data_IF_925491297606
#
_entry.id   IF_925491297606
#
_cell.length_a   1.000
_cell.length_b   1.000
_cell.length_c   1.000
_cell.angle_alpha   90.00
_cell.angle_beta   90.00
_cell.angle_gamma   90.00
#
_symmetry.space_group_name_H-M   'P 1'
#
loop_
_entity.id
_entity.type
_entity.pdbx_description
1 polymer ?
#
# COMPACT_ATOMS: atom_id res chain seq x y z
N UNK A 1 -9.73 13.15 15.40
CA UNK A 1 -10.32 13.97 14.14
C UNK A 1 -10.62 12.63 13.26
N UNK A 2 -12.08 13.22 13.12
CA UNK A 2 -13.22 12.46 12.39
C UNK A 2 -12.87 12.54 11.27
N UNK A 3 -13.34 11.19 10.39
CA UNK A 3 -13.89 10.83 9.05
C UNK A 3 -14.10 12.01 8.43
N UNK A 4 -13.33 13.01 7.55
CA UNK A 4 -13.81 14.13 6.34
C UNK A 4 -12.84 15.05 6.52
N UNK A 5 -13.09 15.68 5.79
CA UNK A 5 -12.29 17.02 5.22
C UNK A 5 -12.37 18.03 6.84
N UNK A 6 -12.06 17.95 7.75
CA UNK A 6 -12.26 19.29 8.85
C UNK A 6 -11.79 20.72 8.70
N UNK A 7 -13.15 20.94 7.72
CA UNK A 7 -12.34 22.74 8.16
C UNK A 7 -12.95 23.39 9.25
N UNK A 8 -11.63 23.93 9.90
CA UNK A 8 -12.21 24.66 11.27
C UNK A 8 -12.05 25.95 10.92
N UNK A 9 -13.39 26.96 10.70
CA UNK A 9 -13.63 28.08 10.46
C UNK A 9 -14.08 28.92 11.82
N UNK A 10 -13.29 29.86 12.10
CA UNK A 10 -13.51 30.65 13.25
C UNK A 10 -13.36 32.03 12.78
N UNK A 11 -14.35 33.06 13.41
CA UNK A 11 -14.21 34.62 13.31
C UNK A 11 -14.02 34.70 14.87
N UNK A 12 -13.04 35.22 15.16
CA UNK A 12 -12.24 35.66 16.17
C UNK A 12 -10.82 36.08 16.83
N UNK A 13 -10.70 36.95 17.93
CA UNK A 13 -9.48 37.68 18.12
C UNK A 13 -8.44 36.50 19.33
N UNK A 14 -8.91 35.70 19.64
CA UNK A 14 -7.90 35.28 20.62
C UNK A 14 -7.06 34.27 19.48
N UNK A 15 -6.01 34.03 19.98
CA UNK A 15 -4.49 32.71 19.23
C UNK A 15 -4.74 31.57 19.48
N UNK A 16 -5.60 30.53 18.91
CA UNK A 16 -5.40 29.43 18.61
C UNK A 16 -4.03 28.97 18.40
N UNK A 17 -3.62 28.34 19.23
CA UNK A 17 -2.35 27.21 19.16
C UNK A 17 -2.89 25.54 18.28
N UNK A 18 -2.62 25.75 17.39
CA UNK A 18 -2.72 24.75 16.31
C UNK A 18 -1.26 23.39 16.61
N UNK A 19 -1.84 22.73 17.28
CA UNK A 19 -1.33 21.75 17.80
C UNK A 19 -0.62 20.27 16.72
N UNK A 20 -0.25 20.78 15.43
CA UNK A 20 -0.20 19.78 14.54
C UNK A 20 0.88 18.71 14.53
N UNK A 21 1.54 18.15 15.82
CA UNK A 21 1.79 17.29 15.97
C UNK A 21 1.27 16.27 15.74
N UNK A 22 -0.65 16.19 16.20
CA UNK A 22 -1.79 15.40 16.27
C UNK A 22 -2.40 15.09 14.50
N UNK A 23 -1.68 15.92 13.75
CA UNK A 23 -2.46 16.06 12.08
C UNK A 23 -1.06 15.72 11.10
N UNK A 24 -0.90 14.24 11.26
CA UNK A 24 0.02 13.74 10.76
C UNK A 24 -0.46 12.43 9.71
N UNK A 25 -1.86 12.55 9.44
CA UNK A 25 -2.65 11.95 8.88
C UNK A 25 -4.03 11.79 8.44
N UNK A 26 -4.33 13.03 8.42
CA UNK A 26 -5.33 14.02 7.09
C UNK A 26 -4.99 13.86 5.70
N UNK A 27 -5.41 12.43 4.80
CA UNK A 27 -5.32 12.67 3.10
C UNK A 27 -5.90 13.84 2.03
N UNK A 28 -5.90 14.82 3.26
CA UNK A 28 -6.54 16.68 2.71
C UNK A 28 -5.11 17.45 3.38
N UNK A 29 -6.08 18.54 3.28
CA UNK A 29 -5.11 19.86 3.92
C UNK A 29 -5.80 20.72 4.90
N UNK A 30 -5.28 21.33 5.96
CA UNK A 30 -5.37 22.48 6.23
C UNK A 30 -5.16 23.70 5.58
N UNK A 31 -6.04 24.09 5.32
CA UNK A 31 -5.62 25.26 4.77
C UNK A 31 -6.92 26.81 5.64
N UNK A 32 -6.02 27.59 6.39
CA UNK A 32 -5.96 28.54 7.24
C UNK A 32 -6.92 29.83 6.29
N UNK A 33 -6.63 29.82 5.41
CA UNK A 33 -7.33 31.24 4.39
C UNK A 33 -7.07 32.74 4.98
N UNK A 34 -6.33 32.77 5.79
CA UNK A 34 -5.48 34.05 5.37
C UNK A 34 -4.27 33.76 6.76
N UNK A 35 -3.69 34.86 6.77
CA UNK A 35 -2.16 34.78 7.47
C UNK A 35 -2.69 35.10 9.34
N UNK A 36 -1.97 34.91 10.31
CA UNK A 36 -1.59 35.04 11.61
C UNK A 36 -3.49 34.15 12.54
N UNK A 37 -3.81 33.39 11.30
CA UNK A 37 -4.88 32.65 12.19
C UNK A 37 -4.56 31.77 13.30
N UNK A 38 -3.90 31.37 13.30
CA UNK A 38 -3.15 30.62 14.26
C UNK A 38 -1.72 30.51 14.22
N UNK A 39 -0.95 29.18 15.30
CA UNK A 39 0.32 29.28 15.68
C UNK A 39 0.52 27.94 15.39
N UNK A 40 2.09 27.55 15.04
CA UNK A 40 2.57 26.10 15.38
C UNK A 40 4.07 26.43 15.95
N UNK A 41 4.22 24.99 16.24
CA UNK A 41 5.58 24.81 17.26
C UNK A 41 6.19 24.21 16.00
N UNK A 42 5.76 23.62 15.04
CA UNK A 42 6.45 22.40 13.94
C UNK A 42 7.55 23.37 13.46
N UNK A 43 8.47 22.78 13.44
CA UNK A 43 9.90 22.88 12.44
C UNK A 43 9.41 23.12 11.10
N UNK A 44 10.25 24.09 10.23
CA UNK A 44 10.28 24.59 9.38
C UNK A 44 11.30 23.76 8.47
N UNK A 45 10.89 23.10 7.40
CA UNK A 45 11.60 22.96 6.32
C UNK A 45 11.91 23.34 5.03
N UNK A 46 13.45 23.92 5.13
CA UNK A 46 13.26 25.04 4.10
C UNK A 46 12.72 26.38 3.88
N UNK A 47 12.51 26.83 5.32
CA UNK A 47 11.64 28.13 5.27
C UNK A 47 10.01 27.59 5.41
N UNK A 48 10.05 26.72 5.08
CA UNK A 48 8.33 26.27 4.68
C UNK A 48 7.92 25.03 5.99
N UNK A 49 6.24 25.54 6.10
CA UNK A 49 5.96 24.26 7.31
C UNK A 49 5.39 22.77 5.92
N UNK A 50 4.83 21.90 6.65
CA UNK A 50 4.85 20.94 6.02
C UNK A 50 3.50 21.04 5.02
N UNK A 51 3.83 20.79 3.30
CA UNK A 51 2.99 20.84 2.38
C UNK A 51 1.50 20.88 2.77
N UNK A 52 1.17 20.19 3.40
CA UNK A 52 -0.49 19.79 4.16
C UNK A 52 -0.82 20.79 4.35
N UNK A 53 0.15 22.23 4.81
CA UNK A 53 -1.15 23.44 5.56
C UNK A 53 -0.99 24.57 4.50
N UNK A 54 -1.11 24.81 4.45
CA UNK A 54 -1.96 26.23 3.91
C UNK A 54 -2.40 27.40 3.97
N UNK A 55 -1.79 28.44 3.53
CA UNK A 55 -2.40 29.71 3.57
C UNK A 55 -3.01 30.77 2.82
N UNK A 56 -4.09 30.37 2.30
CA UNK A 56 -4.93 30.98 1.20
C UNK A 56 -4.26 30.06 -0.41
N UNK A 57 -3.88 28.97 0.06
CA UNK A 57 -4.30 27.83 -0.93
C UNK A 57 -2.82 27.83 -1.43
N UNK A 58 -1.98 28.78 -1.26
CA UNK A 58 -0.13 28.38 -1.03
C UNK A 58 0.65 27.91 0.09
N UNK A 59 1.74 27.65 0.34
CA UNK A 59 2.65 26.86 1.21
C UNK A 59 2.63 27.42 2.08
N UNK A 60 2.45 27.26 3.28
CA UNK A 60 2.70 28.12 4.39
C UNK A 60 4.29 28.11 5.37
N UNK A 61 4.39 29.32 5.92
CA UNK A 61 5.38 29.45 6.88
C UNK A 61 4.95 29.75 8.32
N UNK A 62 6.14 29.84 9.28
CA UNK A 62 6.34 30.47 10.62
C UNK A 62 7.02 31.77 10.81
N UNK A 63 6.56 32.77 11.58
CA UNK A 63 7.45 33.90 11.84
C UNK A 63 7.73 33.24 13.16
N UNK A 64 8.80 34.51 13.86
CA UNK A 64 9.14 34.44 15.57
C UNK A 64 8.76 34.27 16.41
N UNK A 65 7.48 34.43 16.35
CA UNK A 65 6.59 34.68 17.44
C UNK A 65 5.92 32.76 17.04
N UNK A 66 6.12 32.57 16.00
CA UNK A 66 5.37 30.92 15.63
C UNK A 66 3.47 31.45 14.66
N UNK A 67 3.48 32.33 14.76
CA UNK A 67 2.01 32.81 14.04
C UNK A 67 2.66 31.96 12.16
N UNK A 68 1.15 31.48 11.99
CA UNK A 68 1.37 30.59 10.85
C UNK A 68 1.08 31.78 9.70
N UNK A 69 1.58 32.06 8.36
CA UNK A 69 1.46 32.91 7.48
C UNK A 69 2.02 32.17 5.89
N UNK A 70 1.13 32.59 4.97
CA UNK A 70 1.73 32.20 4.18
C UNK A 70 3.21 32.57 2.88
N UNK A 71 3.31 31.81 2.55
CA UNK A 71 5.07 31.68 2.19
C UNK A 71 5.52 32.62 1.24
N UNK A 72 6.25 34.11 1.04
CA UNK A 72 6.35 34.71 -0.39
C UNK A 72 7.73 34.54 -0.37
N UNK A 73 9.07 33.63 0.16
CA UNK A 73 10.29 33.92 -0.27
C UNK A 73 10.51 33.24 -1.80
N UNK A 74 9.47 33.15 -2.47
CA UNK A 74 9.91 32.02 -3.85
C UNK A 74 10.56 32.72 -4.81
N UNK A 75 11.71 32.07 -5.77
CA UNK A 75 11.95 32.62 -6.88
C UNK A 75 11.07 32.43 -8.31
N UNK A 76 10.39 33.48 -8.25
CA UNK A 76 9.63 33.64 -9.36
C UNK A 76 9.87 32.61 -10.58
N UNK A 77 9.25 31.89 -11.36
CA UNK A 77 9.43 31.25 -13.26
C UNK A 77 8.22 31.32 -13.93
N UNK A 78 8.56 32.08 -14.84
CA UNK A 78 7.64 32.59 -15.88
C UNK A 78 6.90 31.08 -16.39
N UNK A 79 5.40 30.25 -16.35
CA UNK A 79 4.66 29.60 -16.80
C UNK A 79 4.70 28.87 -18.17
N UNK A 80 5.19 30.35 -18.77
CA UNK A 80 5.53 29.71 -20.32
C UNK A 80 6.92 30.14 -21.07
N UNK A 81 7.57 28.75 -21.22
CA UNK A 81 8.35 29.57 -21.54
C UNK A 81 10.11 29.91 -20.15
N UNK A 82 9.18 29.56 -19.03
CA UNK A 82 10.33 29.90 -17.92
C UNK A 82 11.38 29.18 -18.21
N UNK A 83 12.37 29.49 -17.31
CA UNK A 83 13.76 28.71 -16.59
C UNK A 83 13.68 28.20 -15.45
N UNK A 84 13.82 27.09 -15.14
CA UNK A 84 14.46 26.50 -13.74
C UNK A 84 15.74 26.30 -13.48
N UNK A 85 16.55 27.69 -12.69
CA UNK A 85 18.05 27.86 -12.92
C UNK A 85 18.05 26.58 -11.26
N UNK A 86 19.85 26.11 -11.37
CA UNK A 86 20.10 26.12 -10.76
C UNK A 86 20.37 26.48 -9.08
N UNK A 87 19.50 26.77 -7.83
CA UNK A 87 19.87 27.02 -6.78
C UNK A 87 19.11 26.09 -5.68
N UNK A 88 20.04 25.23 -4.85
CA UNK A 88 20.29 24.48 -3.82
C UNK A 88 19.17 24.61 -2.83
N UNK A 89 18.98 26.22 -2.67
CA UNK A 89 18.32 27.14 -1.65
C UNK A 89 17.06 27.91 -1.67
N UNK A 90 17.01 27.38 -2.70
CA UNK A 90 15.59 28.51 -3.90
C UNK A 90 14.47 27.60 -3.42
N UNK A 91 13.20 28.08 -3.28
CA UNK A 91 12.17 27.71 -3.29
C UNK A 91 11.68 28.28 -4.57
N UNK A 92 11.37 27.28 -5.46
CA UNK A 92 10.27 27.97 -6.61
C UNK A 92 8.96 28.44 -6.82
N UNK A 93 8.42 29.78 -7.35
CA UNK A 93 7.27 29.52 -7.46
C UNK A 93 6.74 29.83 -9.16
N UNK A 94 6.74 28.47 -9.51
CA UNK A 94 6.01 28.91 -11.00
C UNK A 94 4.85 29.50 -11.11
N UNK A 95 4.79 31.13 -11.76
CA UNK A 95 3.83 32.08 -11.80
C UNK A 95 3.58 32.39 -13.23
N UNK A 96 1.81 32.62 -13.63
CA UNK A 96 1.28 33.39 -14.58
C UNK A 96 2.03 34.54 -15.08
N UNK A 97 2.97 34.17 -16.06
CA UNK A 97 3.43 34.98 -16.65
C UNK A 97 3.96 33.99 -18.18
N UNK A 98 4.86 34.79 -19.19
CA UNK A 98 5.68 34.47 -20.35
C UNK A 98 4.47 34.39 -21.37
N UNK A 99 4.77 33.82 -22.52
CA UNK A 99 3.52 34.26 -24.11
C UNK A 99 4.02 32.41 -24.65
N UNK A 100 4.84 31.60 -24.82
CA UNK A 100 4.18 30.19 -25.50
C UNK A 100 6.18 29.12 -24.52
N UNK A 101 5.71 28.03 -24.69
CA UNK A 101 6.81 27.12 -24.67
C UNK A 101 6.74 26.47 -23.11
N UNK A 102 7.18 25.44 -22.90
CA UNK A 102 7.20 24.70 -21.32
C UNK A 102 8.19 25.47 -20.07
N UNK A 103 8.09 24.88 -19.16
CA UNK A 103 9.14 25.39 -18.30
C UNK A 103 10.25 24.28 -18.16
N UNK A 104 11.61 25.20 -18.65
CA UNK A 104 12.26 24.15 -18.93
C UNK A 104 13.70 24.32 -17.93
N UNK A 105 14.52 23.66 -17.89
CA UNK A 105 16.09 23.56 -17.07
C UNK A 105 17.04 23.95 -17.89
N UNK A 106 17.79 24.61 -18.28
CA UNK A 106 18.77 25.21 -19.26
C UNK A 106 19.49 24.69 -19.01
N UNK A 107 20.13 24.17 -17.87
CA UNK A 107 21.90 23.51 -17.98
C UNK A 107 21.58 22.15 -18.09
N UNK A 108 22.55 21.38 -18.39
CA UNK A 108 22.88 20.50 -19.00
C UNK A 108 23.28 19.50 -17.61
N UNK A 109 22.99 18.29 -17.00
CA UNK A 109 23.35 17.70 -15.68
C UNK A 109 22.43 18.29 -14.62
N UNK A 110 22.62 18.38 -13.46
CA UNK A 110 21.33 18.56 -12.07
C UNK A 110 21.34 20.15 -12.11
N UNK A 111 19.98 20.13 -11.47
CA UNK A 111 19.56 21.51 -11.41
C UNK A 111 18.77 21.04 -10.37
N UNK A 112 19.55 21.59 -9.07
CA UNK A 112 18.77 21.56 -7.58
C UNK A 112 18.14 22.94 -7.11
N UNK A 113 16.45 22.61 -6.33
CA UNK A 113 16.19 23.60 -5.69
C UNK A 113 15.39 22.80 -4.64
N UNK A 114 14.98 23.88 -3.59
CA UNK A 114 14.54 23.49 -1.94
C UNK A 114 12.74 23.04 -2.40
N UNK A 115 11.81 23.80 -3.28
CA UNK A 115 10.46 23.03 -2.98
C UNK A 115 10.39 23.81 -4.81
N UNK A 116 9.14 22.99 -5.23
CA UNK A 116 8.51 23.93 -6.30
C UNK A 116 6.92 24.06 -6.03
N UNK A 117 6.65 25.32 -6.16
CA UNK A 117 5.11 25.87 -6.37
C UNK A 117 4.71 26.09 -7.33
N UNK A 118 3.38 25.36 -8.11
CA UNK A 118 2.78 25.89 -9.34
C UNK A 118 1.59 26.45 -8.52
N UNK A 119 2.03 28.13 -9.00
CA UNK A 119 0.88 28.66 -8.69
C UNK A 119 0.10 29.79 -9.72
N UNK A 120 0.67 29.07 -11.00
CA UNK A 120 -0.35 29.17 -12.10
C UNK A 120 -1.68 28.79 -11.92
N UNK A 121 -2.12 29.99 -11.76
CA UNK A 121 -3.92 30.14 -12.07
C UNK A 121 -5.01 29.89 -13.13
N UNK A 122 -4.22 29.88 -14.39
CA UNK A 122 -5.03 29.92 -15.76
C UNK A 122 -5.14 29.13 -16.87
N UNK A 123 -3.93 27.92 -16.62
CA UNK A 123 -3.99 26.80 -17.40
C UNK A 123 -3.25 25.84 -16.93
N UNK A 124 -3.08 24.74 -17.22
CA UNK A 124 -1.79 23.27 -16.88
C UNK A 124 -0.74 24.34 -17.08
N UNK A 125 0.44 23.59 -16.18
CA UNK A 125 1.72 23.50 -16.21
C UNK A 125 2.75 22.58 -16.83
N UNK A 126 3.41 22.55 -17.67
CA UNK A 126 4.27 21.55 -18.13
C UNK A 126 5.63 21.95 -17.75
N UNK A 127 6.00 21.18 -17.20
CA UNK A 127 7.73 21.39 -16.76
C UNK A 127 8.45 19.78 -17.44
N UNK A 128 9.36 20.91 -18.50
CA UNK A 128 10.35 19.85 -19.08
C UNK A 128 11.09 19.90 -18.82
N UNK A 129 12.20 18.63 -18.10
CA UNK A 129 13.34 18.02 -17.27
C UNK A 129 14.32 18.19 -18.74
N UNK A 130 14.13 17.96 -19.62
CA UNK A 130 14.57 17.80 -20.92
C UNK A 130 15.93 16.12 -20.32
N UNK A 131 16.03 15.49 -21.68
CA UNK A 131 16.90 14.36 -21.79
C UNK A 131 17.99 14.54 -21.24
N UNK A 132 18.67 13.49 -20.05
CA UNK A 132 19.71 13.40 -19.60
C UNK A 132 19.96 14.55 -18.53
N UNK A 133 18.83 15.11 -17.84
CA UNK A 133 18.83 16.39 -17.20
C UNK A 133 18.16 15.63 -15.84
N UNK A 134 18.37 16.10 -14.63
CA UNK A 134 17.79 16.01 -13.42
C UNK A 134 17.32 16.83 -12.91
N UNK A 135 16.16 17.28 -12.52
CA UNK A 135 15.70 18.04 -11.57
C UNK A 135 15.98 17.15 -10.01
N UNK A 136 16.65 17.60 -9.02
CA UNK A 136 16.61 17.78 -8.11
C UNK A 136 16.21 18.27 -6.86
N UNK A 137 14.97 18.05 -6.30
CA UNK A 137 14.86 18.73 -4.32
C UNK A 137 15.60 18.31 -3.28
N UNK A 138 15.46 19.19 -2.63
CA UNK A 138 16.26 19.46 -1.22
C UNK A 138 15.41 18.19 -0.64
N UNK A 139 15.92 17.24 0.54
CA UNK A 139 15.81 15.81 1.28
C UNK A 139 14.04 16.10 1.76
N UNK A 140 13.58 17.08 1.59
CA UNK A 140 11.96 17.26 2.47
C UNK A 140 11.34 18.36 1.08
N UNK A 141 11.95 17.97 -0.09
CA UNK A 141 11.56 19.14 -0.73
C UNK A 141 10.33 18.39 -1.55
N UNK A 142 9.19 19.89 -1.55
CA UNK A 142 7.49 18.92 -2.00
C UNK A 142 7.23 20.06 -3.49
N UNK A 143 6.86 19.02 -4.27
CA UNK A 143 6.18 19.88 -5.52
C UNK A 143 4.74 20.04 -5.12
N UNK A 144 4.41 21.34 -5.13
CA UNK A 144 2.65 21.41 -4.97
C UNK A 144 2.32 21.67 -6.07
N UNK A 145 1.84 20.81 -6.82
CA UNK A 145 0.83 21.19 -8.33
C UNK A 145 0.03 22.21 -8.49
N UNK A 146 -0.47 22.83 -7.89
CA UNK A 146 -1.57 23.99 -7.66
C UNK A 146 -2.60 24.00 -7.88
N UNK A 147 -3.69 24.72 -8.56
CA UNK A 147 -5.06 24.61 -8.64
C UNK A 147 -5.50 23.92 -10.21
N UNK A 148 -4.09 24.24 -11.39
CA UNK A 148 -4.86 23.73 -12.28
C UNK A 148 -4.08 22.46 -13.34
N UNK A 149 -3.33 21.89 -12.33
CA UNK A 149 -2.76 20.40 -12.38
C UNK A 149 -0.84 21.04 -13.37
N UNK A 150 -0.57 19.87 -12.83
CA UNK A 150 1.44 20.17 -13.23
C UNK A 150 1.77 18.86 -13.92
N UNK A 151 2.42 19.02 -15.13
CA UNK A 151 2.93 17.76 -15.67
C UNK A 151 4.37 18.47 -15.59
N UNK A 152 5.20 16.92 -15.01
CA UNK A 152 6.70 16.86 -15.24
C UNK A 152 7.07 15.85 -16.38
N UNK A 153 7.93 16.29 -17.23
CA UNK A 153 8.08 15.56 -18.24
C UNK A 153 10.05 15.42 -18.68
N UNK A 154 10.16 14.41 -19.13
CA UNK A 154 11.06 13.81 -19.67
C UNK A 154 12.36 13.65 -18.02
N UNK A 155 13.39 13.43 -18.70
CA UNK A 155 14.64 13.23 -17.60
C UNK A 155 14.44 12.66 -16.56
N UNK A 156 15.08 12.94 -15.48
CA UNK A 156 15.11 12.40 -14.43
C UNK A 156 14.63 13.58 -12.79
N UNK A 157 13.42 12.89 -12.38
CA UNK A 157 13.39 13.96 -10.99
C UNK A 157 13.79 12.80 -9.59
N UNK A 158 14.14 14.08 -8.83
CA UNK A 158 14.67 12.98 -7.12
C UNK A 158 14.98 13.86 -6.31
N UNK A 159 15.19 13.49 -5.07
CA UNK A 159 15.21 14.51 -3.22
C UNK A 159 16.63 14.22 -3.27
N UNK A 160 16.97 14.68 -1.70
CA UNK A 160 17.85 14.31 -0.84
C UNK A 160 19.08 15.57 -1.45
N UNK A 161 18.61 17.18 -1.83
CA UNK A 161 19.51 17.88 -2.40
C UNK A 161 21.08 17.41 -2.50
N UNK A 162 21.91 18.36 -1.94
CA UNK A 162 23.24 18.50 -2.68
C UNK A 162 24.40 18.05 -2.14
N UNK A 163 23.82 17.19 -1.36
CA UNK A 163 24.57 16.10 -0.72
C UNK A 163 24.26 14.58 -0.85
N UNK A 164 23.37 14.50 -1.88
CA UNK A 164 22.99 13.15 -1.95
C UNK A 164 22.43 12.05 -0.84
N UNK A 165 22.01 12.83 0.28
CA UNK A 165 21.29 12.06 0.95
C UNK A 165 20.29 11.27 0.71
N UNK A 166 19.39 10.37 1.64
CA UNK A 166 17.88 9.83 1.63
C UNK A 166 17.35 10.99 1.23
N UNK A 167 16.07 10.90 0.55
CA UNK A 167 15.31 12.21 0.20
C UNK A 167 13.71 11.15 0.05
N UNK A 168 12.83 12.21 0.29
CA UNK A 168 11.19 11.95 -0.77
C UNK A 168 11.29 13.10 -1.51
N UNK A 169 10.37 12.71 -2.87
CA UNK A 169 9.78 13.06 -3.34
C UNK A 169 8.56 13.12 -3.61
N UNK A 170 8.58 14.50 -2.57
CA UNK A 170 6.71 14.78 -2.10
C UNK A 170 6.07 15.48 -3.54
N UNK A 171 4.78 14.97 -3.70
CA UNK A 171 4.09 15.25 -4.54
C UNK A 171 2.72 15.95 -4.03
N UNK A 172 2.09 17.17 -3.57
CA UNK A 172 1.10 17.75 -2.97
C UNK A 172 0.24 18.59 -3.75
N UNK A 173 -0.73 18.01 -4.16
CA UNK A 173 -1.66 17.89 -5.42
C UNK A 173 -3.27 18.23 -4.58
N UNK A 174 -3.18 19.51 -4.27
CA UNK A 174 -4.48 20.13 -3.25
C UNK A 174 -6.06 19.76 -4.04
N UNK A 175 -5.66 19.69 -5.43
CA UNK A 175 -6.74 19.95 -6.28
C UNK A 175 -7.54 19.11 -6.91
N UNK A 176 -8.64 18.67 -7.64
CA UNK A 176 -9.01 17.69 -8.44
C UNK A 176 -8.43 17.11 -10.15
N UNK A 177 -7.87 18.35 -10.49
CA UNK A 177 -7.20 18.30 -12.18
C UNK A 177 -5.99 17.73 -11.91
N UNK A 178 -5.41 16.64 -12.80
CA UNK A 178 -4.51 15.62 -13.19
C UNK A 178 -2.92 16.54 -12.63
N UNK A 179 -2.55 15.66 -11.83
CA UNK A 179 -0.92 15.94 -12.35
C UNK A 179 -0.12 14.67 -12.60
N UNK A 180 0.00 14.93 -13.59
CA UNK A 180 1.32 13.72 -14.05
C UNK A 180 2.81 13.63 -14.14
N UNK A 181 3.48 12.53 -14.00
CA UNK A 181 4.57 12.82 -13.91
C UNK A 181 5.09 11.34 -14.38
N UNK A 182 5.75 12.13 -15.98
CA UNK A 182 6.39 11.23 -17.12
C UNK A 182 7.47 11.21 -16.65
N UNK A 183 8.61 11.61 -16.22
CA UNK A 183 9.98 12.04 -16.16
C UNK A 183 10.06 10.73 -15.11
N UNK A 184 11.61 9.90 -15.32
CA UNK A 184 11.83 9.02 -13.90
C UNK A 184 11.96 9.37 -12.81
N UNK A 185 11.44 9.06 -12.12
CA UNK A 185 12.24 9.07 -10.68
C UNK A 185 13.21 7.95 -9.82
N UNK A 186 14.27 8.80 -9.58
CA UNK A 186 15.07 7.38 -9.26
C UNK A 186 15.99 8.29 -7.92
N UNK A 187 16.66 7.19 -7.36
CA UNK A 187 17.72 7.28 -6.23
C UNK A 187 18.56 8.55 -6.68
N UNK A 188 19.29 9.34 -5.81
CA UNK A 188 20.36 10.68 -6.27
C UNK A 188 22.04 10.15 -5.90
N UNK A 189 21.95 8.92 -6.07
CA UNK A 189 23.53 7.89 -6.02
C UNK A 189 23.11 7.04 -5.15
N UNK A 190 24.10 7.73 -3.72
CA UNK A 190 24.15 7.16 -2.80
C UNK A 190 22.75 7.17 -1.42
N UNK A 191 21.94 8.03 -1.69
CA UNK A 191 20.85 8.00 -1.11
C UNK A 191 19.39 7.46 -1.74
N UNK A 192 18.76 6.81 -1.03
CA UNK A 192 17.85 6.24 -1.27
C UNK A 192 16.25 7.39 -1.34
N UNK A 193 15.61 7.32 -2.30
CA UNK A 193 14.71 8.22 -2.63
C UNK A 193 13.25 7.51 -2.75
N UNK A 194 12.52 8.49 -1.64
CA UNK A 194 11.14 7.27 -1.76
C UNK A 194 10.00 8.76 -2.44
N UNK A 195 9.17 8.26 -2.63
CA UNK A 195 7.76 8.47 -3.66
C UNK A 195 6.29 8.92 -2.31
N UNK A 196 6.03 10.31 -1.83
CA UNK A 196 4.91 10.42 -1.22
C UNK A 196 4.00 11.41 -2.17
N UNK A 197 2.92 11.20 -2.06
CA UNK A 197 1.44 11.36 -2.89
C UNK A 197 0.46 11.96 -1.47
N UNK A 198 0.21 13.65 -1.83
CA UNK A 198 -0.25 14.16 -0.84
C UNK A 198 -1.63 14.86 -1.52
N UNK A 199 -2.29 15.43 -0.82
CA UNK A 199 -3.50 16.07 -0.78
C UNK A 199 -4.83 15.06 -1.83
N UNK A 200 -5.61 15.67 -1.85
CA UNK A 200 -7.08 14.71 -2.34
C UNK A 200 -6.71 14.93 -3.68
N UNK A 201 -5.90 15.56 -4.38
CA UNK A 201 -6.04 15.35 -6.49
C UNK A 201 -5.55 14.08 -6.50
N UNK A 202 -5.42 13.60 -7.68
CA UNK A 202 -4.91 12.72 -8.91
C UNK A 202 -3.46 12.99 -9.21
N UNK A 203 -2.49 12.12 -8.83
CA UNK A 203 -0.81 12.00 -9.27
C UNK A 203 -1.48 10.78 -10.03
N UNK A 204 -0.62 10.99 -11.60
CA UNK A 204 -0.75 10.21 -12.70
C UNK A 204 1.10 9.31 -12.64
N UNK A 205 1.44 8.42 -12.64
CA UNK A 205 3.17 7.99 -12.78
C UNK A 205 2.76 7.00 -14.37
N UNK A 206 3.86 7.85 -14.80
CA UNK A 206 3.99 6.81 -16.38
C UNK A 206 5.34 6.40 -16.91
N UNK A 207 6.31 6.80 -16.23
CA UNK A 207 7.48 6.30 -16.52
C UNK A 207 7.62 4.93 -15.83
N UNK A 208 8.66 4.19 -15.94
CA UNK A 208 9.47 3.14 -15.47
C UNK A 208 10.60 3.66 -14.31
N UNK A 209 10.01 3.51 -13.07
CA UNK A 209 10.87 4.35 -11.98
C UNK A 209 11.79 3.63 -11.24
N UNK A 210 12.89 3.84 -10.64
CA UNK A 210 14.06 3.38 -10.53
C UNK A 210 14.63 3.64 -8.90
N UNK A 211 13.66 4.96 -8.15
CA UNK A 211 14.04 4.98 -6.89
C UNK A 211 13.43 3.59 -6.13
N UNK A 212 14.29 3.22 -4.43
CA UNK A 212 14.52 1.80 -3.92
C UNK A 212 13.20 2.54 -2.60
N UNK A 213 13.22 3.79 -2.51
CA UNK A 213 12.48 4.02 -1.25
C UNK A 213 11.24 3.68 -1.39
N UNK A 214 10.29 3.82 -0.03
CA UNK A 214 8.94 3.46 0.06
C UNK A 214 7.71 4.51 -1.25
N UNK A 215 6.87 3.82 -1.68
CA UNK A 215 5.97 4.77 -2.24
C UNK A 215 4.83 5.01 -0.86
N UNK A 216 4.88 6.00 -0.75
CA UNK A 216 3.80 6.76 0.23
C UNK A 216 2.48 7.58 0.06
N UNK A 217 1.15 6.99 -0.03
CA UNK A 217 -0.08 7.32 -0.30
C UNK A 217 -0.77 8.15 0.86
N UNK A 218 -0.63 9.29 1.08
CA UNK A 218 -0.75 9.88 2.05
C UNK A 218 -2.21 10.51 2.18
N UNK A 219 -2.93 10.51 1.01
CA UNK A 219 -4.21 11.17 0.51
C UNK A 219 -4.08 11.10 -0.97
N UNK A 220 -5.48 10.81 -1.81
CA UNK A 220 -5.80 11.62 -2.55
C UNK A 220 -5.26 10.06 -3.71
N UNK A 221 -5.50 10.61 -5.25
CA UNK A 221 -5.64 8.77 -6.10
C UNK A 221 -3.67 9.29 -6.54
N UNK A 222 -3.38 8.03 -6.36
CA UNK A 222 -1.67 7.38 -6.88
C UNK A 222 -2.43 6.82 -8.28
N UNK A 223 -2.11 7.23 -9.36
CA UNK A 223 -2.52 6.02 -10.61
C UNK A 223 -1.48 5.80 -11.38
N UNK A 224 -1.17 4.55 -11.75
CA UNK A 224 0.09 4.35 -12.10
C UNK A 224 -1.09 3.04 -13.47
N UNK A 225 0.05 3.94 -14.72
CA UNK A 225 -0.03 3.45 -16.04
C UNK A 225 0.69 3.13 -16.91
N UNK A 226 2.11 2.47 -16.21
CA UNK A 226 3.57 2.15 -16.95
C UNK A 226 3.44 0.82 -16.61
N UNK A 227 3.06 0.08 -15.89
CA UNK A 227 3.15 -1.07 -15.48
C UNK A 227 4.33 -1.66 -15.17
N UNK A 228 5.43 -0.16 -14.70
CA UNK A 228 6.57 -0.33 -13.85
C UNK A 228 6.56 0.80 -13.12
N UNK A 229 5.70 1.31 -12.62
CA UNK A 229 5.55 2.80 -12.32
C UNK A 229 5.99 3.24 -10.79
N UNK A 230 5.98 1.53 -10.08
CA UNK A 230 7.11 1.20 -8.81
C UNK A 230 8.00 0.24 -9.58
N UNK A 231 9.30 0.32 -8.37
CA UNK A 231 10.10 -0.84 -8.50
C UNK A 231 9.31 -1.84 -8.26
N UNK A 232 9.65 -3.41 -8.97
CA UNK A 232 9.21 -4.57 -8.23
C UNK A 232 9.52 -5.22 -6.88
N UNK A 233 10.73 -5.11 -6.38
CA UNK A 233 10.88 -4.22 -4.99
C UNK A 233 10.61 -3.37 -3.73
N UNK A 234 9.84 -2.60 -4.56
CA UNK A 234 9.82 -1.19 -4.31
C UNK A 234 8.11 -1.60 -2.90
N UNK A 235 8.30 -0.53 -1.62
CA UNK A 235 7.27 -0.97 -1.02
C UNK A 235 6.17 0.21 -0.70
N UNK A 236 4.89 -0.24 -0.84
CA UNK A 236 3.91 0.74 -0.97
C UNK A 236 3.30 0.59 0.39
N UNK A 237 2.71 2.27 1.19
CA UNK A 237 2.00 2.43 2.22
C UNK A 237 1.16 3.20 1.87
N UNK A 238 -0.20 2.72 1.95
CA UNK A 238 -1.55 3.84 2.18
C UNK A 238 -1.77 4.27 3.66
N UNK A 239 -1.73 5.46 3.76
CA UNK A 239 -2.13 6.15 4.82
C UNK A 239 -3.90 5.50 5.58
N UNK A 240 -4.02 5.35 7.12
CA UNK A 240 -5.30 5.14 7.05
C UNK A 240 -6.19 6.44 7.25
N UNK A 241 -5.95 7.14 5.45
CA UNK A 241 -6.93 8.10 5.76
C UNK A 241 -8.15 7.99 4.20
N UNK A 242 -9.15 8.31 4.47
CA UNK A 242 -10.34 7.78 3.54
C UNK A 242 -9.87 9.12 2.39
N UNK A 243 -9.48 8.48 1.51
CA UNK A 243 -9.09 9.00 -0.05
C UNK A 243 -7.86 8.72 -0.44
N UNK A 244 -7.05 8.11 0.26
CA UNK A 244 -5.72 7.63 -0.15
C UNK A 244 -5.60 6.13 -0.95
N UNK A 245 -5.71 6.60 -1.89
CA UNK A 245 -6.37 5.61 -2.99
C UNK A 245 -4.91 5.18 -4.03
N UNK A 246 -4.41 4.05 -4.07
CA UNK A 246 -3.67 3.21 -5.30
C UNK A 246 -4.67 2.83 -6.41
N UNK A 247 -4.14 3.92 -7.79
CA UNK A 247 -5.47 2.56 -8.94
C UNK A 247 -4.57 2.44 -10.17
N UNK A 248 -4.77 1.39 -10.33
CA UNK A 248 -3.64 0.74 -11.34
C UNK A 248 -4.62 0.84 -12.78
N UNK A 249 -4.22 1.72 -13.70
CA UNK A 249 -4.41 2.00 -15.11
C UNK A 249 -3.72 0.81 -15.67
N UNK A 250 -3.10 0.37 -15.65
CA UNK A 250 -1.92 -1.05 -16.22
C UNK A 250 -1.59 -1.58 -15.23
N UNK A 251 -0.87 -3.30 -15.16
CA UNK A 251 -1.01 -4.12 -14.16
C UNK A 251 0.29 -3.67 -13.55
N UNK A 252 0.32 -4.08 -12.31
CA UNK A 252 2.04 -3.26 -11.87
C UNK A 252 2.21 -4.75 -10.69
N UNK A 253 3.75 -4.92 -10.56
CA UNK A 253 4.32 -5.56 -9.95
C UNK A 253 5.02 -4.35 -8.62
N UNK A 254 4.79 -5.50 -7.29
CA UNK A 254 5.31 -4.00 -5.97
C UNK A 254 5.93 -5.11 -5.22
N UNK A 255 6.87 -5.04 -4.60
CA UNK A 255 7.48 -5.56 -3.24
C UNK A 255 7.25 -6.15 -2.37
N UNK A 256 5.87 -4.54 -1.44
CA UNK A 256 4.69 -4.99 -0.65
C UNK A 256 3.66 -4.09 -0.50
N UNK A 257 2.44 -4.37 0.02
CA UNK A 257 1.82 -3.72 0.39
C UNK A 257 1.25 -3.28 1.87
N UNK A 258 1.40 -2.37 2.03
CA UNK A 258 0.92 -1.95 3.84
C UNK A 258 -0.13 -1.08 3.71
N UNK A 259 -1.20 -1.03 3.84
CA UNK A 259 -2.56 -0.21 3.70
C UNK A 259 -3.66 0.30 5.47
N UNK A 260 -3.85 1.39 5.62
CA UNK A 260 -4.42 1.53 6.32
C UNK A 260 -5.88 1.26 5.78
N UNK A 261 -6.93 1.02 7.14
CA UNK A 261 -8.70 0.41 7.09
C UNK A 261 -9.24 1.63 6.36
N UNK A 262 -9.15 2.76 6.14
CA UNK A 262 -9.79 3.28 5.76
C UNK A 262 -9.07 4.05 4.12
N UNK A 263 -8.08 3.91 3.25
CA UNK A 263 -7.41 3.39 2.59
C UNK A 263 -8.06 2.43 1.12
N UNK A 264 -7.91 2.40 -0.04
CA UNK A 264 -8.71 1.69 -1.11
C UNK A 264 -7.17 1.37 -2.52
N UNK A 265 -7.05 0.34 -2.64
CA UNK A 265 -6.55 -0.07 -4.09
C UNK A 265 -7.81 -0.56 -4.74
N UNK A 266 -7.43 0.32 -5.60
CA UNK A 266 -8.53 0.11 -7.17
C UNK A 266 -7.70 -0.46 -8.11
N UNK A 267 -8.08 -2.43 -8.34
CA UNK A 267 -7.13 -2.52 -9.37
C UNK A 267 -7.97 -2.17 -10.52
N UNK A 268 -8.80 -1.97 -11.02
CA UNK A 268 -9.56 -1.46 -12.16
C UNK A 268 -9.79 -2.96 -12.85
N UNK A 269 -9.39 -3.04 -14.01
CA UNK A 269 -9.39 -4.20 -15.01
C UNK A 269 -8.07 -5.32 -14.88
N UNK A 270 -7.15 -4.40 -14.42
CA UNK A 270 -5.66 -4.62 -14.13
C UNK A 270 -5.06 -5.64 -13.00
N UNK A 271 -3.83 -6.37 -13.18
CA UNK A 271 -3.35 -7.15 -12.35
C UNK A 271 -2.23 -6.89 -10.82
N UNK A 272 -2.47 -6.72 -10.10
CA UNK A 272 -1.94 -6.43 -9.18
C UNK A 272 -0.57 -7.66 -8.84
N UNK A 273 0.48 -7.66 -8.65
CA UNK A 273 1.25 -8.39 -8.20
C UNK A 273 2.44 -8.25 -7.13
N UNK A 274 1.99 -8.57 -5.94
CA UNK A 274 3.08 -8.27 -4.46
C UNK A 274 4.16 -9.44 -4.87
N UNK A 275 5.17 -9.02 -4.96
CA UNK A 275 6.36 -10.61 -5.29
C UNK A 275 7.42 -10.12 -3.51
N UNK A 276 7.39 -9.49 -3.14
CA UNK A 276 8.56 -9.34 -2.04
C UNK A 276 8.48 -10.31 -0.63
N UNK A 277 9.42 -10.09 0.12
CA UNK A 277 9.90 -11.29 0.84
C UNK A 277 9.58 -11.14 2.49
N UNK A 278 8.88 -9.63 2.77
CA UNK A 278 8.21 -9.22 4.06
C UNK A 278 6.89 -9.88 4.59
N UNK A 279 6.56 -9.53 5.89
CA UNK A 279 5.36 -9.83 6.13
C UNK A 279 4.28 -8.49 6.25
N UNK A 280 3.65 -7.96 5.16
CA UNK A 280 2.36 -6.88 5.26
C UNK A 280 1.50 -7.12 5.53
N UNK A 281 0.75 -6.14 5.81
CA UNK A 281 -0.64 -6.14 6.01
C UNK A 281 -1.25 -4.85 5.34
N UNK A 282 -2.24 -5.22 4.44
CA UNK A 282 -3.31 -4.24 3.59
C UNK A 282 -4.67 -4.30 4.28
N UNK A 283 -5.36 -3.45 5.20
CA UNK A 283 -6.23 -3.37 5.88
C UNK A 283 -7.69 -2.10 5.36
N UNK A 284 -6.92 -1.79 4.06
CA UNK A 284 -8.09 -1.12 3.14
C UNK A 284 -8.76 -2.32 2.42
N UNK A 285 -9.78 -1.37 1.74
CA UNK A 285 -10.18 -2.65 0.41
C UNK A 285 -9.66 -2.41 -1.07
N UNK A 286 -9.30 -3.42 -1.15
CA UNK A 286 -8.90 -4.22 -2.51
C UNK A 286 -10.25 -4.01 -3.04
N UNK A 287 -10.42 -3.49 -4.41
CA UNK A 287 -12.19 -3.34 -5.28
C UNK A 287 -11.28 -3.40 -7.19
N UNK A 288 -12.05 -3.83 -7.91
CA UNK A 288 -12.09 -3.21 -9.64
C UNK A 288 -12.98 -4.99 -9.69
N UNK A 289 -12.42 -5.33 -11.07
CA UNK A 289 -12.56 -6.37 -11.95
C UNK A 289 -11.28 -7.12 -12.46
N UNK A 290 -10.25 -6.30 -11.90
CA UNK A 290 -8.83 -6.93 -11.93
C UNK A 290 -8.73 -7.84 -10.82
N UNK A 291 -7.53 -8.74 -11.00
CA UNK A 291 -6.55 -9.71 -10.36
C UNK A 291 -5.28 -9.19 -9.04
N UNK A 292 -5.24 -10.27 -8.04
CA UNK A 292 -4.22 -10.68 -7.33
C UNK A 292 -3.46 -10.95 -7.72
N UNK A 293 -2.01 -11.08 -7.45
CA UNK A 293 -1.04 -12.46 -7.74
C UNK A 293 0.26 -12.46 -6.48
N UNK A 294 -0.22 -12.97 -5.58
CA UNK A 294 0.99 -13.27 -4.67
C UNK A 294 1.86 -14.06 -4.83
N UNK A 295 3.26 -13.88 -5.13
CA UNK A 295 4.46 -14.35 -5.31
C UNK A 295 5.72 -13.44 -3.92
N UNK A 296 7.11 -14.65 -4.50
CA UNK A 296 8.04 -14.30 -3.41
C UNK A 296 6.64 -14.90 -1.93
N UNK A 297 8.37 -14.95 -0.95
CA UNK A 297 8.48 -16.45 -0.14
C UNK A 297 7.68 -14.94 1.04
N UNK A 298 7.02 -13.77 0.98
CA UNK A 298 6.21 -13.31 2.65
C UNK A 298 5.32 -13.26 2.33
N UNK A 299 4.71 -13.06 3.05
CA UNK A 299 2.85 -13.32 4.03
C UNK A 299 2.47 -12.03 3.62
N UNK A 300 1.36 -12.09 2.90
CA UNK A 300 0.76 -10.41 2.70
C UNK A 300 -0.85 -10.77 3.56
N UNK A 301 -1.36 -9.85 4.38
CA UNK A 301 -2.48 -10.11 5.46
C UNK A 301 -3.62 -9.17 4.43
N UNK A 302 -4.50 -9.64 4.03
CA UNK A 302 -5.86 -8.91 4.00
C UNK A 302 -7.14 -8.80 4.70
N UNK A 303 -6.51 -7.51 5.77
CA UNK A 303 -7.88 -7.33 6.65
C UNK A 303 -8.54 -6.20 6.76
N UNK A 304 -8.99 -5.67 5.77
CA UNK A 304 -10.28 -5.06 4.72
C UNK A 304 -10.89 -5.74 4.05
N UNK A 305 -12.31 -5.63 3.99
CA UNK A 305 -13.35 -6.12 2.94
C UNK A 305 -12.88 -5.75 1.57
N UNK A 306 -12.70 -7.22 1.09
CA UNK A 306 -12.21 -6.98 -0.69
C UNK A 306 -13.32 -7.29 -1.37
N UNK A 307 -13.53 -6.45 -1.96
CA UNK A 307 -14.46 -6.12 -3.35
C UNK A 307 -14.56 -6.20 -4.48
N UNK A 308 -12.75 -6.81 -5.04
CA UNK A 308 -12.23 -6.97 -6.14
C UNK A 308 -13.10 -7.94 -6.83
N UNK A 309 -13.39 -8.18 -8.04
CA UNK A 309 -14.20 -9.68 -8.48
C UNK A 309 -13.82 -10.64 -9.90
N UNK A 310 -12.05 -10.21 -9.98
CA UNK A 310 -11.17 -10.90 -10.20
C UNK A 310 -10.28 -11.57 -9.51
N UNK A 311 -9.73 -12.80 -10.16
CA UNK A 311 -8.96 -13.81 -9.25
C UNK A 311 -8.29 -13.38 -8.18
N UNK A 312 -7.58 -14.19 -7.38
CA UNK A 312 -6.31 -14.33 -6.49
C UNK A 312 -5.67 -15.94 -6.87
N UNK A 313 -4.59 -15.04 -7.23
CA UNK A 313 -3.57 -16.22 -7.75
C UNK A 313 -2.38 -16.55 -6.77
N UNK A 314 -2.03 -17.34 -5.93
CA UNK A 314 -0.71 -17.51 -5.02
C UNK A 314 0.56 -18.66 -5.83
N UNK A 315 1.26 -17.95 -5.76
CA UNK A 315 2.12 -18.58 -6.67
C UNK A 315 3.63 -19.09 -5.85
N UNK A 316 3.59 -17.79 -4.48
CA UNK A 316 4.39 -18.14 -3.69
C UNK A 316 4.56 -17.50 -2.74
N UNK A 317 4.83 -18.10 -1.25
CA UNK A 317 4.65 -17.26 0.11
C UNK A 317 2.90 -17.52 0.59
N UNK A 318 3.11 -16.94 1.80
CA UNK A 318 1.64 -16.56 2.11
C UNK A 318 0.58 -15.55 2.00
N UNK A 319 -0.53 -16.09 2.13
CA UNK A 319 -1.66 -15.37 2.12
C UNK A 319 -2.76 -14.88 2.91
N UNK A 320 -2.96 -14.53 4.04
CA UNK A 320 -4.13 -14.86 4.87
C UNK A 320 -5.49 -13.74 4.37
N UNK A 321 -6.05 -13.75 4.79
CA UNK A 321 -7.22 -12.97 4.41
C UNK A 321 -8.36 -13.21 5.95
N UNK A 322 -8.28 -12.16 6.98
CA UNK A 322 -9.32 -11.48 7.56
C UNK A 322 -10.85 -11.40 7.12
N UNK A 323 -11.62 -11.60 7.04
CA UNK A 323 -12.53 -11.13 6.66
C UNK A 323 -14.17 -10.87 7.28
N UNK A 324 -14.92 -9.67 7.03
CA UNK A 324 -15.51 -9.09 7.82
C UNK A 324 -17.23 -9.82 7.19
N UNK A 325 -17.61 -10.11 8.46
CA UNK A 325 -19.22 -10.97 8.00
C UNK A 325 -20.41 -11.43 6.59
N UNK A 326 -19.99 -10.08 5.26
CA UNK A 326 -21.07 -9.44 4.28
C UNK A 326 -20.67 -9.89 3.04
N UNK A 327 -20.35 -10.83 2.34
CA UNK A 327 -20.69 -10.62 1.31
C UNK A 327 -19.16 -11.18 0.20
N UNK A 328 -18.16 -11.08 0.35
CA UNK A 328 -17.36 -11.39 0.07
C UNK A 328 -17.11 -13.04 -0.71
N UNK A 329 -16.89 -12.98 -1.69
CA UNK A 329 -16.52 -13.75 -2.60
C UNK A 329 -15.01 -14.17 -3.03
N UNK A 330 -14.34 -14.36 -1.77
CA UNK A 330 -13.11 -14.62 -2.14
C UNK A 330 -12.99 -15.88 -2.78
N UNK A 331 -12.24 -15.70 -4.18
CA UNK A 331 -11.79 -16.29 -5.34
C UNK A 331 -10.56 -16.80 -5.69
N UNK A 332 -9.74 -17.83 -5.04
CA UNK A 332 -8.89 -18.65 -5.52
C UNK A 332 -8.74 -19.18 -7.01
N UNK A 333 -7.89 -18.56 -7.98
CA UNK A 333 -7.40 -19.45 -9.10
C UNK A 333 -5.94 -19.73 -9.30
N UNK A 334 -5.85 -20.88 -9.61
CA UNK A 334 -4.04 -20.85 -10.17
C UNK A 334 -3.38 -21.27 -9.02
N UNK A 335 -3.01 -22.06 -7.95
CA UNK A 335 -2.85 -22.03 -7.05
C UNK A 335 -1.45 -23.10 -7.17
N UNK A 336 -0.03 -22.76 -7.32
CA UNK A 336 0.94 -23.91 -7.82
C UNK A 336 1.63 -23.16 -6.61
N UNK A 337 1.96 -24.00 -5.23
CA UNK A 337 2.50 -23.82 -4.33
C UNK A 337 2.56 -25.15 -3.18
N UNK A 338 3.83 -24.98 -2.90
CA UNK A 338 4.39 -25.80 -1.86
C UNK A 338 4.23 -25.77 -0.25
N UNK A 339 3.54 -24.12 -0.35
CA UNK A 339 2.93 -23.40 1.17
C UNK A 339 1.39 -23.39 1.38
N UNK A 340 1.35 -23.45 2.51
CA UNK A 340 0.04 -23.36 2.94
C UNK A 340 -0.50 -22.32 2.33
N UNK A 341 -2.08 -21.94 2.11
CA UNK A 341 -3.66 -20.77 2.43
C UNK A 341 -4.11 -21.05 3.78
N UNK A 342 -3.49 -20.00 4.51
CA UNK A 342 -4.14 -19.91 5.93
C UNK A 342 -5.74 -18.81 5.29
N UNK A 343 -6.59 -19.50 6.19
CA UNK A 343 -8.26 -19.11 6.13
C UNK A 343 -8.83 -18.60 7.40
N UNK A 344 -8.92 -17.60 8.28
CA UNK A 344 -8.97 -17.34 8.95
C UNK A 344 -10.55 -17.21 9.56
N UNK A 345 -11.28 -17.30 11.18
CA UNK A 345 -13.02 -17.22 11.57
C UNK A 345 -12.81 -16.20 10.57
N UNK A 346 -14.43 -16.35 10.19
CA UNK A 346 -15.56 -16.12 9.44
C UNK A 346 -15.58 -15.49 8.20
N UNK A 347 -14.78 -16.57 7.54
CA UNK A 347 -14.57 -16.39 6.04
C UNK A 347 -15.14 -17.61 5.21
N UNK A 348 -15.95 -16.85 4.29
CA UNK A 348 -15.81 -18.12 3.20
C UNK A 348 -15.06 -18.21 1.94
N UNK A 349 -14.59 -19.47 2.06
CA UNK A 349 -13.77 -20.26 1.06
C UNK A 349 -14.63 -20.72 -0.31
N UNK A 350 -14.57 -19.90 -1.34
CA UNK A 350 -15.21 -20.23 -2.50
C UNK A 350 -13.97 -20.99 -3.73
N UNK A 351 -12.97 -21.96 -3.69
CA UNK A 351 -12.59 -22.61 -4.69
C UNK A 351 -13.03 -22.64 -5.51
N UNK A 352 -13.04 -21.98 -6.93
CA UNK A 352 -13.22 -22.84 -8.16
C UNK A 352 -11.54 -23.10 -8.75
N UNK A 353 -11.07 -24.17 -8.04
CA UNK A 353 -9.58 -24.62 -8.99
C UNK A 353 -10.42 -25.01 -10.33
N UNK A 354 -9.54 -24.51 -11.07
CA UNK A 354 -9.58 -25.04 -12.10
C UNK A 354 -8.39 -24.96 -12.99
N UNK A 355 -7.56 -26.27 -13.97
CA UNK A 355 -6.97 -26.91 -12.55
C UNK A 355 -5.43 -26.50 -12.88
N UNK A 356 -5.10 -26.64 -11.66
CA UNK A 356 -3.70 -26.66 -11.10
C UNK A 356 -3.64 -27.80 -9.93
N UNK A 357 -2.49 -28.18 -9.64
CA UNK A 357 -2.09 -29.43 -8.29
C UNK A 357 -1.75 -28.17 -7.15
N UNK A 358 -2.36 -28.59 -6.19
CA UNK A 358 -2.23 -27.39 -4.73
C UNK A 358 -1.23 -28.55 -4.22
N UNK A 359 0.17 -28.38 -3.59
CA UNK A 359 0.96 -29.34 -3.45
C UNK A 359 0.91 -28.73 -1.68
N UNK A 360 1.12 -27.75 -1.29
CA UNK A 360 0.66 -27.06 0.44
C UNK A 360 -0.11 -27.65 1.25
N UNK A 361 -1.10 -27.94 1.30
CA UNK A 361 -2.30 -27.88 1.95
C UNK A 361 -2.92 -26.52 2.34
N UNK A 362 -4.21 -26.28 2.78
CA UNK A 362 -4.87 -25.98 3.25
C UNK A 362 -5.30 -25.92 4.73
N UNK A 363 -4.97 -24.45 5.41
CA UNK A 363 -5.23 -24.78 7.14
C UNK A 363 -6.38 -23.62 6.90
N UNK A 364 -7.20 -23.95 7.82
CA UNK A 364 -9.01 -23.35 8.43
C UNK A 364 -8.49 -22.68 9.60
N UNK A 365 -8.10 -21.66 10.17
CA UNK A 365 -8.30 -21.34 11.57
C UNK A 365 -8.96 -21.01 12.14
N UNK A 366 -9.94 -21.11 13.15
CA UNK A 366 -10.97 -20.63 13.83
C UNK A 366 -12.77 -20.93 13.26
N UNK A 367 -13.43 -20.09 13.72
CA UNK A 367 -15.11 -20.73 13.41
C UNK A 367 -15.16 -20.74 11.89
N UNK A 368 -14.43 -20.69 10.91
CA UNK A 368 -14.29 -20.35 9.87
C UNK A 368 -15.47 -21.34 8.75
N UNK A 369 -16.84 -21.53 9.01
CA UNK A 369 -18.03 -21.72 8.32
C UNK A 369 -19.20 -22.22 8.91
N UNK A 370 -19.76 -20.76 9.60
CA UNK A 370 -20.95 -20.41 10.04
C UNK A 370 -22.02 -20.30 9.44
N UNK A 371 -21.83 -20.00 8.90
CA UNK A 371 -23.45 -19.78 7.77
C UNK A 371 -23.86 -20.59 6.21
N UNK A 372 -24.19 -21.60 6.31
CA UNK A 372 -25.40 -22.06 5.37
C UNK A 372 -25.14 -22.76 4.05
N UNK A 373 -23.67 -22.03 3.40
CA UNK A 373 -23.36 -22.42 2.34
C UNK A 373 -21.83 -22.57 1.75
N UNK A 374 -21.02 -22.80 2.67
CA UNK A 374 -19.92 -22.84 2.34
C UNK A 374 -18.87 -23.96 2.54
N UNK A 375 -18.70 -24.36 1.17
CA UNK A 375 -18.45 -25.85 0.48
C UNK A 375 -16.79 -25.49 -0.31
N UNK A 376 -15.86 -26.34 0.51
CA UNK A 376 -14.37 -26.12 -0.15
C UNK A 376 -14.46 -27.00 -1.18
N UNK A 377 -14.73 -26.28 -2.21
CA UNK A 377 -14.77 -27.07 -3.69
C UNK A 377 -13.50 -27.24 -4.85
N UNK A 378 -12.96 -28.53 -4.59
CA UNK A 378 -11.75 -28.92 -5.13
C UNK A 378 -11.95 -29.26 -6.47
N UNK A 379 -11.47 -28.86 -7.66
CA UNK A 379 -11.29 -29.03 -8.69
C UNK A 379 -10.86 -30.13 -9.59
N UNK A 380 -9.51 -30.36 -8.31
CA UNK A 380 -8.43 -31.51 -8.83
C UNK A 380 -7.59 -31.97 -7.86
N UNK A 381 -6.81 -33.04 -7.95
CA UNK A 381 -5.52 -33.64 -6.46
C UNK A 381 -5.01 -32.66 -6.01
N UNK A 382 -5.29 -32.21 -4.17
CA UNK A 382 -4.59 -31.77 -3.07
C UNK A 382 -3.71 -32.76 -3.17
N UNK A 383 -2.32 -32.50 -3.07
CA UNK A 383 -1.48 -32.94 -2.76
C UNK A 383 -0.77 -32.76 -1.09
N UNK A 384 -1.46 -31.75 -0.88
CA UNK A 384 -1.20 -31.70 0.37
C UNK A 384 -2.15 -31.57 1.56
N UNK A 385 -2.19 -31.67 3.13
CA UNK A 385 -3.35 -31.50 3.95
C UNK A 385 -4.04 -30.74 4.13
N UNK A 386 -5.64 -31.18 4.68
CA UNK A 386 -6.35 -29.75 5.26
C UNK A 386 -6.21 -29.90 6.34
N UNK A 387 -5.90 -28.56 6.95
CA UNK A 387 -5.64 -28.63 8.80
C UNK A 387 -6.59 -27.68 9.21
N UNK A 388 -7.44 -28.47 10.19
CA UNK A 388 -8.67 -27.80 10.55
C UNK A 388 -7.98 -27.27 12.16
N UNK A 389 -7.44 -25.95 12.50
CA UNK A 389 -6.81 -25.73 13.42
C UNK A 389 -8.16 -24.89 14.54
N UNK A 390 -8.38 -25.82 15.43
CA UNK A 390 -9.31 -24.93 16.44
C UNK A 390 -10.66 -25.83 16.85
N UNK A 391 -11.36 -25.91 17.92
CA UNK A 391 -12.21 -26.92 18.05
C UNK A 391 -13.70 -26.69 17.81
N UNK A 392 -13.63 -25.71 16.65
CA UNK A 392 -15.21 -25.45 15.92
C UNK A 392 -14.90 -25.35 14.48
N UNK A 393 -13.75 -25.71 13.98
CA UNK A 393 -13.60 -25.51 12.60
C UNK A 393 -13.93 -26.92 11.75
N UNK A 394 -14.95 -26.74 10.76
CA UNK A 394 -15.93 -27.74 10.26
C UNK A 394 -15.95 -27.59 8.80
N UNK A 395 -16.15 -28.97 7.78
CA UNK A 395 -15.88 -28.80 6.76
C UNK A 395 -17.40 -29.15 6.26
N UNK A 396 -18.22 -28.70 5.60
CA UNK A 396 -19.62 -28.42 5.54
C UNK A 396 -19.68 -30.02 4.51
N UNK A 397 -18.64 -29.59 3.20
CA UNK A 397 -18.73 -30.33 1.87
C UNK A 397 -17.73 -30.03 1.08
N UNK A 398 -17.00 -31.53 1.22
CA UNK A 398 -16.42 -31.29 0.34
C UNK A 398 -16.29 -32.22 -1.39
N UNK A 399 -16.25 -31.17 -2.31
CA UNK A 399 -16.41 -31.99 -3.63
C UNK A 399 -15.31 -31.92 -4.51
N UNK A 400 -14.99 -33.24 -5.05
CA UNK A 400 -14.32 -32.96 -6.17
C UNK A 400 -14.36 -33.15 -7.86
N UNK A 401 -14.42 -32.31 -8.51
CA UNK A 401 -14.46 -32.54 -10.15
C UNK A 401 -13.90 -33.45 -10.94
N UNK A 402 -14.47 -34.42 -10.86
CA UNK A 402 -14.31 -35.70 -11.51
C UNK A 402 -14.51 -37.14 -11.06
N UNK A 403 -15.60 -37.89 -11.20
CA UNK A 403 -15.03 -39.47 -10.63
C UNK A 403 -15.30 -39.34 -8.98
N UNK A 404 -16.41 -40.51 -8.12
CA UNK A 404 -16.53 -41.02 -6.98
C UNK A 404 -14.81 -40.81 -6.41
N UNK A 405 -14.81 -40.71 -5.71
CA UNK A 405 -13.55 -40.71 -4.65
C UNK A 405 -13.91 -40.61 -2.91
N UNK A 406 -12.70 -41.78 -2.37
CA UNK A 406 -13.50 -42.21 -0.88
C UNK A 406 -12.57 -40.57 0.05
N UNK A 407 -13.41 -39.84 0.80
CA UNK A 407 -12.50 -39.49 2.06
C UNK A 407 -12.77 -40.29 3.26
N UNK A 408 -10.96 -39.93 3.94
CA UNK A 408 -10.72 -41.26 5.02
C UNK A 408 -10.41 -39.92 5.81
N UNK A 409 -10.52 -40.19 6.96
CA UNK A 409 -10.43 -39.60 8.38
C UNK A 409 -9.25 -40.31 9.02
N UNK A 410 -8.36 -39.61 9.91
CA UNK A 410 -7.48 -40.62 11.05
C UNK A 410 -7.92 -38.73 11.82
N UNK A 411 -7.12 -39.61 13.63
CA UNK A 411 -7.50 -38.69 14.34
C UNK A 411 -6.06 -39.49 15.28
N UNK A 412 -5.48 -37.99 16.01
CA UNK A 412 -3.93 -39.03 16.87
C UNK A 412 -4.92 -39.17 18.38
N UNK A 413 -5.16 -40.30 18.95
CA UNK A 413 -5.83 -40.16 20.27
C UNK A 413 -5.13 -39.62 21.30
N UNK A 414 -5.45 -38.76 21.83
CA UNK A 414 -4.91 -37.90 23.41
C UNK A 414 -5.57 -38.68 24.64
N UNK A 415 -4.65 -39.34 25.20
CA UNK A 415 -4.92 -39.86 26.39
C UNK A 415 -4.16 -39.87 27.53
N UNK A 416 -5.33 -39.41 28.72
CA UNK A 416 -4.38 -38.90 30.04
C UNK A 416 -4.01 -40.55 30.68
N UNK A 417 -2.25 -40.20 31.06
CA UNK A 417 -1.73 -41.17 31.37
C UNK A 417 -1.31 -41.37 32.53
N UNK A 418 -1.02 -42.31 33.08
CA UNK A 418 -0.12 -42.27 34.85
C UNK A 418 1.21 -43.48 34.18
N UNK A 419 2.35 -43.38 34.84
CA UNK A 419 3.19 -44.55 34.73
C UNK A 419 2.93 -45.56 35.88
N UNK A 420 1.80 -45.25 36.66
CA UNK A 420 1.84 -46.08 37.96
C UNK A 420 0.04 -46.49 38.35
N UNK A 421 -0.30 -47.45 38.20
CA UNK A 421 -2.02 -47.44 38.52
C UNK A 421 -2.49 -46.84 39.63
N UNK A 422 -3.50 -46.12 39.27
CA UNK A 422 -4.32 -45.98 40.30
C UNK A 422 -5.98 -45.96 40.07
N UNK A 423 -6.69 -45.12 41.02
CA UNK A 423 -8.23 -45.40 40.54
C UNK A 423 -8.54 -44.63 39.58
N UNK A 424 -8.20 -43.44 38.98
CA UNK A 424 -8.38 -43.07 37.52
C UNK A 424 -7.57 -43.84 36.51
N UNK A 425 -6.24 -44.41 36.32
CA UNK A 425 -5.88 -44.73 35.34
C UNK A 425 -5.85 -46.55 35.73
N UNK A 426 -6.60 -47.11 35.48
CA UNK A 426 -6.95 -48.58 36.08
C UNK A 426 -6.30 -49.54 34.43
N UNK A 427 -6.61 -49.20 33.00
CA UNK A 427 -5.59 -49.99 32.15
C UNK A 427 -4.72 -49.67 31.73
N UNK A 428 -3.95 -50.77 31.88
CA UNK A 428 -2.61 -50.86 31.18
C UNK A 428 -3.07 -50.62 29.73
N UNK A 429 -1.97 -49.85 29.05
CA UNK A 429 -1.45 -50.43 28.01
C UNK A 429 0.16 -51.62 27.99
N UNK A 430 0.01 -52.50 27.07
CA UNK A 430 1.10 -53.66 27.56
C UNK A 430 1.87 -53.25 26.35
N UNK A 431 3.36 -53.85 26.65
CA UNK A 431 4.19 -53.70 25.64
C UNK A 431 4.09 -55.32 24.99
N UNK A 432 5.08 -55.23 23.37
CA UNK A 432 4.77 -56.61 23.10
C UNK A 432 5.31 -57.86 24.30
N UNK A 433 5.16 -59.10 24.51
CA UNK A 433 5.26 -59.59 25.50
C UNK A 433 6.52 -60.31 25.11
N UNK A 434 7.79 -60.75 25.80
CA UNK A 434 8.84 -60.93 25.68
C UNK A 434 9.14 -62.83 24.88
N UNK A 435 7.88 -63.18 25.19
CA UNK A 435 8.07 -64.60 24.74
C UNK A 435 7.33 -64.50 22.94
N UNK A 436 6.62 -63.19 22.76
CA UNK A 436 6.19 -62.81 21.26
C UNK A 436 7.09 -63.05 20.67
N UNK A 437 7.05 -64.43 19.52
CA UNK A 437 7.87 -64.57 18.10
C UNK A 437 7.02 -64.32 16.87
N UNK A 438 7.84 -64.55 15.63
CA UNK A 438 7.19 -64.13 14.68
C UNK A 438 6.39 -65.57 13.65
N UNK A 439 5.43 -65.15 13.50
CA UNK A 439 4.51 -66.41 12.85
C UNK A 439 3.99 -67.55 14.08
N UNK A 440 4.30 -67.03 15.21
CA UNK A 440 3.75 -67.58 16.45
C UNK A 440 2.08 -66.86 16.70
N UNK A 441 0.94 -67.90 16.79
CA UNK A 441 -0.67 -67.33 17.24
C UNK A 441 -0.17 -66.80 18.39
N UNK A 442 -0.51 -65.73 18.62
CA UNK A 442 -1.20 -65.67 20.04
C UNK A 442 -2.63 -65.86 20.64
N UNK A 443 -2.56 -66.32 22.22
CA UNK A 443 -4.07 -65.93 22.38
C UNK A 443 -4.32 -64.90 22.33
N UNK A 444 -5.94 -65.67 21.94
CA UNK A 444 -7.48 -64.43 21.82
C UNK A 444 -7.29 -63.87 23.14
N UNK A 445 -8.28 -62.52 22.62
CA UNK A 445 -8.03 -61.76 24.18
C UNK A 445 -8.59 -61.79 25.21
N UNK A 446 -9.70 -63.30 25.09
CA UNK A 446 -10.28 -63.80 26.19
C UNK A 446 -9.46 -64.54 26.60
#
# INVERSE_FOLDING_TARGET
FGTGPAAITRTGSSTNTIALGAVNNLGGSLNLGADNIATTTTALTNGLLPAYITVNGGLATKDGSNNILAYTGYTNVDRLGGAIIDSSGANISIIEAGTSGNVTLPNSGITNIGTLLNAGTVAPTLVDIGSGNTLRLNNLGTISAGTNGLTITNGTLTAGGIADTAGTVDIFNSSAPATAVSSVIADNGTGVVGLAKSGIGVLTLSAANTYTGTTTVNGGTLALTGGSSIADTGAVSLANSTGATLRLDSSETIGSLASGAASTVNLQANTLTIAGTATTTASGVISGTGTLVKQGSGTQILAGVNTYSGGTTLTEGALTATVSATGDKWRIQGVTTSAPVIVDSGSQLYPVITPSTLSGGITISGTGNSEARGAIRLATTLGGNITLAGDTARIDRLSFKGGEGLLTGYYEPMLEASRQPSANHAVPLYRPPASLAARKPWFTRQ
#
